data_IF_144173342265
#
_entry.id   IF_144173342265
#
_cell.length_a   1.000
_cell.length_b   1.000
_cell.length_c   1.000
_cell.angle_alpha   90.00
_cell.angle_beta   90.00
_cell.angle_gamma   90.00
#
_symmetry.space_group_name_H-M   'P 1'
#
loop_
_entity.id
_entity.type
_entity.pdbx_description
1 polymer ?
2 non-polymer ?
3 non-polymer ?
4 non-polymer ?
5 non-polymer ?
6 water ?
#
# COMPACT_ATOMS: atom_id res chain seq x y z
N UNK A 3 18.07 2.84 0.24
CA UNK A 3 18.31 4.13 0.94
C UNK A 3 17.30 4.41 2.03
N UNK A 4 17.80 4.87 3.18
CA UNK A 4 16.92 5.17 4.29
C UNK A 4 16.32 3.91 4.90
N UNK A 5 15.44 4.13 5.86
CA UNK A 5 14.78 3.02 6.55
C UNK A 5 13.37 3.45 6.94
N UNK A 6 12.42 2.54 6.75
CA UNK A 6 11.03 2.73 7.15
C UNK A 6 10.74 1.77 8.28
N UNK A 7 10.20 2.30 9.38
CA UNK A 7 9.80 1.50 10.53
C UNK A 7 8.30 1.26 10.43
N UNK A 8 7.90 0.00 10.36
CA UNK A 8 6.50 -0.37 10.19
C UNK A 8 6.04 -1.21 11.37
N UNK A 9 4.85 -0.91 11.86
CA UNK A 9 4.18 -1.75 12.84
C UNK A 9 3.30 -2.75 12.09
N UNK A 10 3.23 -3.98 12.61
CA UNK A 10 2.31 -4.99 12.11
C UNK A 10 1.63 -5.62 13.32
N UNK A 11 0.30 -5.65 13.30
CA UNK A 11 -0.44 -6.11 14.47
C UNK A 11 -1.83 -6.59 14.04
N UNK A 12 -2.33 -7.58 14.77
CA UNK A 12 -3.70 -8.06 14.63
C UNK A 12 -4.52 -7.46 15.76
N UNK A 13 -5.51 -6.65 15.41
CA UNK A 13 -6.32 -5.93 16.39
C UNK A 13 -7.74 -6.49 16.38
N UNK A 14 -8.25 -6.84 17.55
CA UNK A 14 -9.64 -7.24 17.72
C UNK A 14 -10.45 -6.03 18.18
N UNK A 15 -11.74 -6.25 18.43
CA UNK A 15 -12.62 -5.20 18.93
C UNK A 15 -11.88 -4.38 19.98
N UNK A 16 -11.99 -3.05 19.86
CA UNK A 16 -11.12 -2.12 20.57
C UNK A 16 -9.71 -2.15 19.98
N UNK A 17 -8.72 -1.74 20.77
CA UNK A 17 -7.31 -1.87 20.40
C UNK A 17 -6.68 -3.13 20.97
N UNK A 18 -7.51 -4.12 21.33
CA UNK A 18 -7.00 -5.30 22.02
C UNK A 18 -6.11 -6.10 21.08
N UNK A 19 -4.91 -6.41 21.56
CA UNK A 19 -3.93 -7.14 20.76
C UNK A 19 -3.77 -8.56 21.28
N UNK A 29 -6.47 -17.75 13.73
CA UNK A 29 -6.88 -17.23 12.43
C UNK A 29 -5.75 -17.46 11.42
N UNK A 30 -5.82 -18.58 10.68
CA UNK A 30 -4.73 -18.89 9.74
C UNK A 30 -4.51 -17.80 8.69
N UNK A 31 -5.56 -17.12 8.24
CA UNK A 31 -5.40 -16.13 7.19
C UNK A 31 -4.55 -14.96 7.66
N UNK A 32 -4.72 -14.53 8.92
CA UNK A 32 -3.89 -13.45 9.44
C UNK A 32 -2.43 -13.86 9.50
N UNK A 33 -2.16 -15.12 9.87
CA UNK A 33 -0.78 -15.60 9.93
C UNK A 33 -0.14 -15.60 8.54
N UNK A 34 -0.91 -15.95 7.51
CA UNK A 34 -0.40 -15.84 6.15
C UNK A 34 -0.10 -14.39 5.80
N UNK A 35 -0.98 -13.47 6.19
CA UNK A 35 -0.75 -12.05 5.95
C UNK A 35 0.49 -11.57 6.67
N UNK A 36 0.66 -11.96 7.94
CA UNK A 36 1.85 -11.59 8.69
C UNK A 36 3.10 -12.18 8.04
N UNK A 37 3.03 -13.43 7.62
CA UNK A 37 4.15 -14.05 6.90
C UNK A 37 4.41 -13.32 5.60
N UNK A 38 3.36 -12.92 4.89
CA UNK A 38 3.51 -12.26 3.61
C UNK A 38 4.33 -10.98 3.75
N UNK A 39 4.15 -10.25 4.84
CA UNK A 39 4.70 -8.90 4.98
C UNK A 39 5.93 -8.83 5.87
N UNK A 40 6.38 -9.94 6.42
CA UNK A 40 7.57 -9.94 7.27
C UNK A 40 8.73 -10.75 6.69
N UNK A 41 8.46 -11.73 5.85
CA UNK A 41 9.53 -12.61 5.38
C UNK A 41 10.59 -11.81 4.62
N UNK A 42 11.86 -12.17 4.85
CA UNK A 42 13.00 -11.52 4.24
C UNK A 42 13.24 -10.12 4.79
N UNK A 43 12.67 -9.81 5.95
CA UNK A 43 12.83 -8.50 6.57
C UNK A 43 13.27 -8.67 8.02
N UNK A 44 13.99 -7.68 8.55
CA UNK A 44 14.27 -7.71 10.00
C UNK A 44 13.00 -7.52 10.81
N UNK A 45 12.94 -8.18 11.97
CA UNK A 45 11.77 -8.19 12.82
C UNK A 45 12.19 -7.82 14.23
N UNK A 46 11.40 -6.97 14.88
CA UNK A 46 11.63 -6.54 16.25
C UNK A 46 10.40 -6.91 17.06
N UNK A 47 10.63 -7.58 18.20
CA UNK A 47 9.53 -8.07 19.02
C UNK A 47 9.91 -7.95 20.49
N UNK A 48 8.89 -7.87 21.34
CA UNK A 48 9.11 -7.84 22.76
C UNK A 48 9.47 -9.20 23.32
N UNK A 49 10.04 -9.17 24.53
CA UNK A 49 10.48 -10.41 25.16
C UNK A 49 9.31 -11.37 25.39
N UNK A 50 8.18 -10.84 25.85
CA UNK A 50 7.02 -11.71 26.08
C UNK A 50 6.51 -12.30 24.78
N UNK A 51 6.50 -11.51 23.70
CA UNK A 51 6.07 -12.04 22.41
C UNK A 51 7.00 -13.17 21.94
N UNK A 52 8.31 -12.99 22.10
CA UNK A 52 9.23 -14.07 21.76
C UNK A 52 8.96 -15.30 22.61
N UNK A 53 8.73 -15.10 23.91
CA UNK A 53 8.38 -16.22 24.78
C UNK A 53 7.13 -16.92 24.27
N UNK A 54 6.11 -16.14 23.91
CA UNK A 54 4.86 -16.74 23.42
C UNK A 54 5.12 -17.55 22.15
N UNK A 55 5.88 -16.99 21.21
CA UNK A 55 6.20 -17.72 20.00
C UNK A 55 7.10 -18.91 20.30
N UNK A 56 8.01 -18.74 21.26
CA UNK A 56 8.82 -19.86 21.73
C UNK A 56 9.84 -20.38 20.75
N UNK A 57 10.25 -19.57 19.79
CA UNK A 57 11.16 -20.02 18.75
C UNK A 57 11.58 -18.82 17.90
N UNK A 58 12.60 -18.97 17.06
CA UNK A 58 12.87 -17.94 16.06
C UNK A 58 11.99 -18.13 14.83
N UNK A 59 11.63 -17.00 14.22
CA UNK A 59 10.85 -17.05 12.98
C UNK A 59 11.78 -17.28 11.81
N UNK A 60 11.64 -18.38 11.05
CA UNK A 60 12.55 -18.61 9.93
C UNK A 60 12.36 -17.58 8.84
N UNK A 61 13.44 -17.32 8.11
CA UNK A 61 13.39 -16.42 6.97
C UNK A 61 13.51 -14.95 7.29
N UNK A 62 13.71 -14.58 8.55
CA UNK A 62 13.89 -13.19 8.90
C UNK A 62 14.86 -13.10 10.07
N UNK A 63 15.39 -11.89 10.28
CA UNK A 63 16.30 -11.62 11.38
C UNK A 63 15.48 -11.27 12.61
N UNK A 64 15.57 -12.10 13.64
CA UNK A 64 14.77 -11.96 14.84
C UNK A 64 15.53 -11.07 15.83
N UNK A 65 15.00 -9.88 16.09
CA UNK A 65 15.53 -8.98 17.10
C UNK A 65 14.53 -8.92 18.24
N UNK A 66 14.98 -9.29 19.43
CA UNK A 66 14.14 -9.28 20.63
C UNK A 66 14.63 -8.14 21.51
N UNK A 67 13.77 -7.17 21.75
CA UNK A 67 14.10 -5.97 22.53
C UNK A 67 13.67 -6.19 23.97
N UNK A 68 14.60 -6.05 24.90
CA UNK A 68 14.35 -6.30 26.30
C UNK A 68 15.41 -5.61 27.16
N UNK A 69 15.01 -5.25 28.37
CA UNK A 69 15.96 -4.62 29.29
C UNK A 69 17.02 -5.60 29.76
N UNK A 70 16.68 -6.87 29.89
CA UNK A 70 17.59 -7.91 30.34
C UNK A 70 17.91 -8.86 29.18
N UNK A 71 19.07 -9.54 29.23
CA UNK A 71 19.44 -10.43 28.12
C UNK A 71 18.59 -11.69 28.11
N UNK A 72 18.91 -12.62 27.21
CA UNK A 72 18.17 -13.86 27.11
C UNK A 72 19.12 -15.03 26.90
N UNK A 73 18.62 -16.21 27.29
CA UNK A 73 19.39 -17.44 27.16
C UNK A 73 19.29 -18.06 25.77
N UNK A 74 18.48 -17.48 24.90
CA UNK A 74 18.29 -17.98 23.53
C UNK A 74 19.16 -17.15 22.60
N UNK A 75 20.26 -17.72 22.13
CA UNK A 75 21.14 -17.04 21.17
C UNK A 75 20.75 -17.32 19.73
N UNK A 76 19.66 -18.07 19.50
CA UNK A 76 19.12 -18.20 18.15
C UNK A 76 18.55 -16.88 17.65
N UNK A 77 18.35 -15.90 18.54
CA UNK A 77 17.87 -14.58 18.18
C UNK A 77 18.88 -13.56 18.71
N UNK A 78 18.76 -12.34 18.24
CA UNK A 78 19.59 -11.23 18.71
C UNK A 78 18.80 -10.40 19.71
N UNK A 79 19.47 -10.04 20.81
CA UNK A 79 18.85 -9.30 21.91
C UNK A 79 19.33 -7.86 21.89
N UNK A 80 18.38 -6.92 21.92
CA UNK A 80 18.67 -5.51 21.90
C UNK A 80 18.20 -4.89 23.21
N UNK A 81 18.99 -3.96 23.75
CA UNK A 81 18.69 -3.33 25.02
C UNK A 81 17.95 -2.00 24.86
N UNK A 82 17.92 -1.43 23.66
CA UNK A 82 17.27 -0.15 23.44
C UNK A 82 16.74 -0.10 22.00
N UNK A 83 15.84 0.84 21.76
CA UNK A 83 15.29 0.98 20.41
C UNK A 83 16.39 1.32 19.43
N UNK A 84 17.32 2.21 19.81
CA UNK A 84 18.41 2.59 18.92
C UNK A 84 19.27 1.38 18.59
N UNK A 85 19.52 0.52 19.57
CA UNK A 85 20.27 -0.71 19.30
C UNK A 85 19.50 -1.63 18.35
N UNK A 86 18.18 -1.74 18.55
CA UNK A 86 17.38 -2.62 17.69
C UNK A 86 17.40 -2.13 16.25
N UNK A 87 17.28 -0.82 16.04
CA UNK A 87 17.32 -0.27 14.69
C UNK A 87 18.68 -0.48 14.05
N UNK A 88 19.76 -0.34 14.82
CA UNK A 88 21.10 -0.57 14.29
C UNK A 88 21.26 -2.02 13.86
N UNK A 89 20.67 -2.96 14.60
CA UNK A 89 20.74 -4.37 14.25
C UNK A 89 20.03 -4.67 12.94
N UNK A 90 19.17 -3.76 12.46
CA UNK A 90 18.52 -3.96 11.16
C UNK A 90 19.47 -3.74 10.00
N UNK A 91 20.68 -3.24 10.24
CA UNK A 91 21.62 -3.03 9.17
C UNK A 91 21.12 -2.03 8.16
N UNK A 92 21.27 -2.36 6.88
CA UNK A 92 20.87 -1.48 5.78
C UNK A 92 19.49 -1.83 5.23
N UNK A 93 18.67 -2.52 6.00
CA UNK A 93 17.35 -2.93 5.53
C UNK A 93 16.49 -1.71 5.22
N UNK A 94 15.73 -1.81 4.13
CA UNK A 94 14.83 -0.73 3.75
C UNK A 94 13.70 -0.57 4.76
N UNK A 95 13.20 -1.68 5.30
CA UNK A 95 12.03 -1.67 6.16
C UNK A 95 12.24 -2.65 7.31
N UNK A 96 11.86 -2.24 8.51
CA UNK A 96 11.94 -3.06 9.70
C UNK A 96 10.54 -3.28 10.23
N UNK A 97 10.20 -4.52 10.53
CA UNK A 97 8.88 -4.89 11.01
C UNK A 97 8.89 -4.93 12.54
N UNK A 98 8.07 -4.11 13.17
CA UNK A 98 7.88 -4.13 14.62
C UNK A 98 6.59 -4.90 14.88
N UNK A 99 6.70 -6.04 15.56
CA UNK A 99 5.62 -7.02 15.61
C UNK A 99 5.05 -7.23 17.01
N UNK A 100 5.21 -6.26 17.90
CA UNK A 100 4.62 -6.34 19.22
C UNK A 100 5.62 -6.72 20.30
N UNK A 101 5.13 -6.78 21.54
CA UNK A 101 3.73 -6.58 21.89
C UNK A 101 3.34 -5.14 22.14
N UNK A 102 2.35 -4.95 23.02
CA UNK A 102 1.81 -3.61 23.23
C UNK A 102 2.85 -2.61 23.69
N UNK A 103 3.76 -3.05 24.57
CA UNK A 103 4.84 -2.16 25.01
C UNK A 103 5.74 -1.77 23.84
N UNK A 104 6.03 -2.71 22.95
CA UNK A 104 6.90 -2.41 21.82
C UNK A 104 6.22 -1.43 20.87
N UNK A 105 4.93 -1.63 20.59
CA UNK A 105 4.22 -0.68 19.73
C UNK A 105 4.28 0.72 20.32
N UNK A 106 4.08 0.83 21.63
CA UNK A 106 4.23 2.13 22.29
C UNK A 106 5.59 2.72 22.03
N UNK A 107 6.64 1.90 22.10
CA UNK A 107 7.99 2.41 21.97
C UNK A 107 8.24 3.02 20.59
N UNK A 108 7.75 2.36 19.55
CA UNK A 108 8.13 2.69 18.19
C UNK A 108 7.13 3.53 17.43
N UNK A 109 5.96 3.83 18.01
CA UNK A 109 4.90 4.47 17.25
C UNK A 109 5.37 5.77 16.63
N UNK A 110 5.99 6.65 17.43
CA UNK A 110 6.40 7.95 16.92
C UNK A 110 7.39 7.82 15.76
N UNK A 111 8.22 6.77 15.77
CA UNK A 111 9.19 6.55 14.72
C UNK A 111 8.61 5.78 13.54
N UNK A 112 7.42 5.21 13.68
CA UNK A 112 6.83 4.40 12.62
C UNK A 112 6.10 5.28 11.62
N UNK A 113 6.31 5.03 10.33
CA UNK A 113 5.61 5.73 9.26
C UNK A 113 4.68 4.82 8.47
N UNK A 114 4.57 3.55 8.85
CA UNK A 114 3.70 2.60 8.16
C UNK A 114 3.14 1.64 9.19
N UNK A 115 1.92 1.17 8.94
CA UNK A 115 1.24 0.25 9.86
C UNK A 115 0.50 -0.79 9.05
N UNK A 116 0.80 -2.06 9.30
CA UNK A 116 0.06 -3.18 8.72
C UNK A 116 -0.89 -3.69 9.81
N UNK A 117 -2.18 -3.48 9.62
CA UNK A 117 -3.17 -3.84 10.64
C UNK A 117 -4.16 -4.86 10.09
N UNK A 118 -4.48 -5.85 10.93
CA UNK A 118 -5.54 -6.81 10.66
C UNK A 118 -6.62 -6.60 11.72
N UNK A 119 -7.79 -6.16 11.27
CA UNK A 119 -8.93 -5.95 12.17
C UNK A 119 -9.78 -7.20 12.16
N UNK A 120 -9.96 -7.82 13.32
CA UNK A 120 -10.65 -9.09 13.45
C UNK A 120 -11.93 -8.87 14.25
N UNK A 121 -13.01 -9.50 13.80
CA UNK A 121 -14.32 -9.33 14.41
C UNK A 121 -14.48 -10.32 15.55
N UNK A 122 -13.83 -10.00 16.67
CA UNK A 122 -13.88 -10.81 17.87
C UNK A 122 -13.88 -9.88 19.08
N UNK A 123 -14.66 -10.25 20.10
CA UNK A 123 -14.74 -9.42 21.30
C UNK A 123 -13.48 -9.57 22.15
N UNK A 124 -13.16 -10.81 22.53
CA UNK A 124 -12.01 -11.09 23.40
C UNK A 124 -11.95 -10.13 24.58
N UNK A 128 -4.70 -5.51 27.48
CA UNK A 128 -3.55 -5.17 26.65
C UNK A 128 -4.02 -4.55 25.34
N UNK A 129 -3.79 -3.25 25.19
CA UNK A 129 -4.34 -2.48 24.09
C UNK A 129 -3.25 -1.98 23.16
N UNK A 130 -3.58 -1.92 21.88
CA UNK A 130 -2.73 -1.26 20.90
C UNK A 130 -2.68 0.24 21.19
N UNK A 131 -1.53 0.90 20.98
CA UNK A 131 -1.47 2.33 21.29
C UNK A 131 -2.50 3.12 20.51
N UNK A 132 -3.04 4.15 21.16
CA UNK A 132 -3.96 5.07 20.50
C UNK A 132 -3.16 6.00 19.58
N UNK A 133 -3.66 6.19 18.37
CA UNK A 133 -3.05 7.08 17.41
C UNK A 133 -4.12 7.97 16.79
N UNK A 134 -3.73 9.19 16.46
CA UNK A 134 -4.64 10.13 15.83
C UNK A 134 -4.88 9.69 14.38
N UNK A 135 -6.11 9.29 14.03
CA UNK A 135 -6.36 8.91 12.62
C UNK A 135 -6.10 10.05 11.64
N UNK A 136 -6.08 11.29 12.12
CA UNK A 136 -5.80 12.41 11.23
C UNK A 136 -4.36 12.36 10.69
N UNK A 137 -3.44 11.76 11.44
CA UNK A 137 -2.06 11.66 11.02
C UNK A 137 -1.81 10.51 10.04
N UNK A 138 -2.75 9.61 9.87
CA UNK A 138 -2.57 8.43 9.03
C UNK A 138 -3.63 8.36 7.96
N UNK A 139 -3.23 7.91 6.77
CA UNK A 139 -4.14 7.71 5.64
C UNK A 139 -4.00 6.27 5.17
N UNK A 140 -5.12 5.67 4.78
CA UNK A 140 -5.13 4.28 4.33
C UNK A 140 -4.57 4.20 2.91
N UNK A 141 -3.66 3.25 2.69
CA UNK A 141 -3.10 2.98 1.37
C UNK A 141 -3.45 1.58 0.86
N UNK A 142 -4.26 0.85 1.63
CA UNK A 142 -4.69 -0.48 1.19
C UNK A 142 -5.78 -0.97 2.14
N UNK A 143 -6.79 -1.64 1.57
CA UNK A 143 -7.87 -2.21 2.35
C UNK A 143 -8.37 -3.46 1.65
N UNK A 144 -8.74 -4.47 2.44
CA UNK A 144 -9.19 -5.74 1.88
C UNK A 144 -9.99 -6.49 2.93
N UNK A 145 -11.24 -6.79 2.64
CA UNK A 145 -12.11 -7.51 3.56
C UNK A 145 -12.21 -8.97 3.17
N UNK A 146 -12.31 -9.83 4.19
CA UNK A 146 -12.44 -11.27 3.98
C UNK A 146 -13.48 -11.82 4.94
N UNK A 147 -14.48 -12.51 4.41
CA UNK A 147 -15.47 -13.16 5.24
C UNK A 147 -14.88 -14.41 5.88
N UNK A 148 -15.40 -14.75 7.06
CA UNK A 148 -15.01 -16.00 7.70
C UNK A 148 -15.32 -17.15 6.76
N UNK A 149 -14.60 -18.26 6.96
CA UNK A 149 -14.81 -19.45 6.14
C UNK A 149 -14.46 -20.68 6.98
N UNK A 150 -14.29 -21.83 6.30
CA UNK A 150 -14.01 -23.07 7.01
C UNK A 150 -12.75 -22.96 7.85
N UNK A 151 -11.68 -22.41 7.28
CA UNK A 151 -10.41 -22.33 7.98
C UNK A 151 -10.38 -21.21 9.03
N UNK A 152 -11.08 -20.11 8.77
CA UNK A 152 -11.00 -18.92 9.60
C UNK A 152 -12.34 -18.71 10.32
N UNK A 153 -12.29 -18.69 11.65
CA UNK A 153 -13.51 -18.63 12.44
C UNK A 153 -14.19 -17.28 12.38
N UNK A 154 -13.45 -16.22 12.06
CA UNK A 154 -13.98 -14.87 12.09
C UNK A 154 -13.69 -14.17 10.76
N UNK A 155 -14.41 -13.09 10.51
CA UNK A 155 -14.12 -12.20 9.40
C UNK A 155 -13.05 -11.20 9.84
N UNK A 156 -12.25 -10.75 8.89
CA UNK A 156 -11.11 -9.91 9.19
C UNK A 156 -10.91 -8.93 8.04
N UNK A 157 -10.31 -7.79 8.35
CA UNK A 157 -9.99 -6.77 7.35
C UNK A 157 -8.51 -6.43 7.45
N UNK A 158 -7.82 -6.54 6.32
CA UNK A 158 -6.42 -6.14 6.22
C UNK A 158 -6.36 -4.68 5.82
N UNK A 159 -5.43 -3.94 6.45
CA UNK A 159 -5.28 -2.52 6.17
C UNK A 159 -3.82 -2.14 6.32
N UNK A 160 -3.37 -1.26 5.42
CA UNK A 160 -2.05 -0.66 5.52
C UNK A 160 -2.22 0.85 5.62
N UNK A 161 -1.65 1.44 6.66
CA UNK A 161 -1.72 2.87 6.90
C UNK A 161 -0.34 3.47 6.79
N UNK A 162 -0.25 4.67 6.22
CA UNK A 162 1.00 5.41 6.10
C UNK A 162 0.80 6.81 6.67
N UNK A 163 1.86 7.34 7.26
CA UNK A 163 1.77 8.60 7.97
C UNK A 163 1.63 9.76 6.99
N UNK A 164 0.69 10.65 7.26
CA UNK A 164 0.50 11.85 6.45
C UNK A 164 1.71 12.76 6.62
N UNK B 4 -13.81 -10.76 -18.93
CA UNK B 4 -12.39 -11.21 -18.79
C UNK B 4 -11.56 -10.29 -17.91
N UNK B 5 -10.88 -9.33 -18.54
CA UNK B 5 -10.02 -8.38 -17.85
C UNK B 5 -10.56 -6.98 -18.06
N UNK B 6 -10.65 -6.22 -16.98
CA UNK B 6 -11.17 -4.85 -17.02
C UNK B 6 -9.99 -3.90 -17.18
N UNK B 7 -10.13 -2.93 -18.08
CA UNK B 7 -9.14 -1.88 -18.27
C UNK B 7 -9.65 -0.62 -17.61
N UNK B 8 -8.95 -0.17 -16.58
CA UNK B 8 -9.35 1.01 -15.81
C UNK B 8 -8.32 2.11 -15.99
N UNK B 9 -8.81 3.33 -16.19
CA UNK B 9 -7.95 4.51 -16.16
C UNK B 9 -7.99 5.10 -14.76
N UNK B 10 -6.83 5.44 -14.22
CA UNK B 10 -6.72 6.15 -12.94
C UNK B 10 -5.92 7.42 -13.20
N UNK B 11 -6.50 8.56 -12.82
CA UNK B 11 -5.88 9.84 -13.11
C UNK B 11 -6.28 10.86 -12.06
N UNK B 12 -5.46 11.89 -11.93
CA UNK B 12 -5.74 13.05 -11.10
C UNK B 12 -5.83 14.26 -12.01
N UNK B 13 -6.92 15.02 -11.91
CA UNK B 13 -7.20 16.11 -12.81
C UNK B 13 -7.26 17.42 -12.03
N UNK B 14 -6.59 18.45 -12.55
CA UNK B 14 -6.61 19.78 -11.98
C UNK B 14 -7.65 20.62 -12.70
N UNK B 15 -7.63 21.93 -12.45
CA UNK B 15 -8.58 22.84 -13.09
C UNK B 15 -8.54 22.67 -14.61
N UNK B 16 -9.73 22.54 -15.20
CA UNK B 16 -9.89 22.45 -16.65
C UNK B 16 -9.32 21.15 -17.22
N UNK B 17 -9.55 20.04 -16.52
CA UNK B 17 -9.18 18.72 -17.01
C UNK B 17 -7.69 18.59 -17.29
N UNK B 18 -6.88 19.38 -16.59
CA UNK B 18 -5.44 19.41 -16.84
C UNK B 18 -4.77 18.24 -16.12
N UNK B 19 -3.70 17.72 -16.72
CA UNK B 19 -2.91 16.67 -16.11
C UNK B 19 -1.41 16.99 -16.23
N UNK B 28 1.52 16.46 -6.00
CA UNK B 28 1.78 15.44 -4.98
C UNK B 28 0.88 15.64 -3.76
N UNK B 29 -0.43 15.59 -3.99
CA UNK B 29 -1.38 15.68 -2.89
C UNK B 29 -1.38 14.39 -2.11
N UNK B 30 -1.06 14.41 -0.81
CA UNK B 30 -0.96 13.14 -0.08
C UNK B 30 -2.21 12.26 -0.16
N UNK B 31 -3.40 12.87 -0.13
CA UNK B 31 -4.63 12.07 -0.18
C UNK B 31 -4.76 11.35 -1.52
N UNK B 32 -4.43 12.03 -2.62
CA UNK B 32 -4.56 11.40 -3.93
C UNK B 32 -3.59 10.23 -4.08
N UNK B 33 -2.36 10.39 -3.60
CA UNK B 33 -1.36 9.34 -3.77
C UNK B 33 -1.70 8.12 -2.91
N UNK B 34 -2.27 8.33 -1.73
CA UNK B 34 -2.81 7.21 -0.96
C UNK B 34 -3.94 6.54 -1.73
N UNK B 35 -4.83 7.34 -2.32
CA UNK B 35 -5.90 6.80 -3.16
C UNK B 35 -5.34 6.05 -4.35
N UNK B 36 -4.31 6.60 -5.00
CA UNK B 36 -3.69 5.90 -6.12
C UNK B 36 -3.10 4.57 -5.68
N UNK B 37 -2.39 4.56 -4.56
CA UNK B 37 -1.81 3.31 -4.07
C UNK B 37 -2.91 2.33 -3.66
N UNK B 38 -3.96 2.82 -3.03
CA UNK B 38 -5.08 1.94 -2.66
C UNK B 38 -5.58 1.15 -3.86
N UNK B 39 -5.67 1.80 -5.02
CA UNK B 39 -6.33 1.22 -6.18
C UNK B 39 -5.37 0.54 -7.15
N UNK B 40 -4.06 0.71 -6.98
CA UNK B 40 -3.09 0.07 -7.87
C UNK B 40 -2.34 -1.08 -7.23
N UNK B 41 -2.21 -1.12 -5.92
CA UNK B 41 -1.41 -2.15 -5.28
C UNK B 41 -1.91 -3.54 -5.66
N UNK B 42 -0.97 -4.45 -5.91
CA UNK B 42 -1.24 -5.84 -6.25
C UNK B 42 -1.89 -6.00 -7.62
N UNK B 43 -1.74 -5.01 -8.50
CA UNK B 43 -2.31 -5.09 -9.83
C UNK B 43 -1.26 -4.72 -10.87
N UNK B 44 -1.41 -5.22 -12.10
CA UNK B 44 -0.58 -4.70 -13.20
C UNK B 44 -0.92 -3.24 -13.49
N UNK B 45 0.10 -2.50 -13.90
CA UNK B 45 -0.01 -1.06 -14.10
C UNK B 45 0.67 -0.72 -15.42
N UNK B 46 0.05 0.16 -16.20
CA UNK B 46 0.53 0.55 -17.52
C UNK B 46 0.73 2.05 -17.53
N UNK B 47 1.92 2.49 -17.95
CA UNK B 47 2.25 3.90 -18.00
C UNK B 47 3.13 4.18 -19.21
N UNK B 48 3.14 5.45 -19.63
CA UNK B 48 4.02 5.88 -20.69
C UNK B 48 5.42 6.14 -20.19
N UNK B 49 6.33 6.33 -21.15
CA UNK B 49 7.75 6.52 -20.80
C UNK B 49 7.94 7.78 -19.96
N UNK B 50 7.29 8.88 -20.35
CA UNK B 50 7.49 10.13 -19.63
C UNK B 50 6.98 10.05 -18.20
N UNK B 51 5.84 9.37 -17.99
CA UNK B 51 5.36 9.17 -16.62
C UNK B 51 6.37 8.36 -15.81
N UNK B 52 6.92 7.30 -16.39
CA UNK B 52 7.90 6.49 -15.69
C UNK B 52 9.14 7.32 -15.33
N UNK B 53 9.62 8.12 -16.29
CA UNK B 53 10.77 8.98 -16.01
C UNK B 53 10.44 10.02 -14.95
N UNK B 54 9.22 10.57 -15.00
CA UNK B 54 8.82 11.56 -14.01
C UNK B 54 8.83 10.95 -12.61
N UNK B 55 8.26 9.75 -12.45
CA UNK B 55 8.27 9.10 -11.16
C UNK B 55 9.70 8.72 -10.77
N UNK B 56 10.50 8.30 -11.75
CA UNK B 56 11.90 8.04 -11.52
C UNK B 56 12.23 6.75 -10.80
N UNK B 57 11.29 5.83 -10.71
CA UNK B 57 11.50 4.57 -10.00
C UNK B 57 10.33 3.65 -10.31
N UNK B 58 10.52 2.35 -10.15
CA UNK B 58 9.39 1.41 -10.27
C UNK B 58 8.50 1.51 -9.05
N UNK B 59 7.22 1.15 -9.23
CA UNK B 59 6.26 1.18 -8.14
C UNK B 59 6.25 -0.18 -7.46
N UNK B 60 6.64 -0.28 -6.19
CA UNK B 60 6.68 -1.59 -5.53
C UNK B 60 5.29 -2.17 -5.36
N UNK B 61 5.24 -3.50 -5.36
CA UNK B 61 3.99 -4.20 -5.16
C UNK B 61 3.08 -4.24 -6.36
N UNK B 62 3.56 -3.81 -7.51
CA UNK B 62 2.77 -3.82 -8.74
C UNK B 62 3.65 -4.28 -9.88
N UNK B 63 3.02 -4.76 -10.95
CA UNK B 63 3.71 -5.11 -12.18
C UNK B 63 3.77 -3.86 -13.04
N UNK B 64 4.98 -3.33 -13.24
CA UNK B 64 5.18 -2.07 -13.92
C UNK B 64 5.34 -2.34 -15.41
N UNK B 65 4.32 -2.03 -16.19
CA UNK B 65 4.38 -2.11 -17.65
C UNK B 65 4.54 -0.69 -18.18
N UNK B 66 5.61 -0.44 -18.92
CA UNK B 66 5.87 0.86 -19.54
C UNK B 66 5.72 0.68 -21.05
N UNK B 67 4.81 1.43 -21.65
CA UNK B 67 4.53 1.35 -23.08
C UNK B 67 5.28 2.49 -23.77
N UNK B 68 6.10 2.13 -24.75
CA UNK B 68 6.91 3.11 -25.45
C UNK B 68 7.20 2.62 -26.87
N UNK B 69 7.56 3.56 -27.74
CA UNK B 69 7.88 3.22 -29.12
C UNK B 69 9.20 2.48 -29.22
N UNK B 70 10.23 2.97 -28.50
CA UNK B 70 11.51 2.27 -28.42
C UNK B 70 11.70 1.72 -27.01
N UNK B 71 12.30 0.54 -26.85
CA UNK B 71 12.33 -0.09 -25.53
C UNK B 71 13.32 0.63 -24.63
N UNK B 72 13.12 0.45 -23.32
CA UNK B 72 14.02 0.97 -22.32
C UNK B 72 15.03 -0.09 -21.88
N UNK B 73 15.95 0.35 -21.03
CA UNK B 73 17.08 -0.47 -20.59
C UNK B 73 17.07 -0.64 -19.07
N UNK B 74 15.89 -0.56 -18.46
CA UNK B 74 15.69 -0.78 -17.03
C UNK B 74 14.87 -2.05 -16.87
N UNK B 75 15.50 -3.09 -16.31
CA UNK B 75 14.86 -4.38 -16.15
C UNK B 75 13.96 -4.47 -14.92
N UNK B 76 13.93 -3.42 -14.09
CA UNK B 76 13.03 -3.41 -12.95
C UNK B 76 11.58 -3.21 -13.36
N UNK B 77 11.35 -2.74 -14.59
CA UNK B 77 10.02 -2.63 -15.16
C UNK B 77 10.00 -3.44 -16.46
N UNK B 78 8.81 -3.57 -17.04
CA UNK B 78 8.62 -4.33 -18.27
C UNK B 78 8.16 -3.38 -19.37
N UNK B 79 8.80 -3.48 -20.53
CA UNK B 79 8.57 -2.54 -21.62
C UNK B 79 7.69 -3.19 -22.68
N UNK B 80 6.68 -2.47 -23.12
CA UNK B 80 5.74 -2.93 -24.14
C UNK B 80 5.78 -1.93 -25.30
N UNK B 81 5.77 -2.46 -26.52
CA UNK B 81 5.86 -1.63 -27.71
C UNK B 81 4.52 -1.25 -28.30
N UNK B 82 3.43 -1.91 -27.88
CA UNK B 82 2.13 -1.65 -28.46
C UNK B 82 1.06 -1.90 -27.40
N UNK B 83 -0.17 -1.47 -27.72
CA UNK B 83 -1.28 -1.66 -26.81
C UNK B 83 -1.47 -3.15 -26.53
N UNK B 84 -1.47 -3.97 -27.58
CA UNK B 84 -1.71 -5.40 -27.41
C UNK B 84 -0.61 -6.04 -26.55
N UNK B 85 0.64 -5.64 -26.77
CA UNK B 85 1.73 -6.19 -25.97
C UNK B 85 1.55 -5.86 -24.49
N UNK B 86 1.21 -4.61 -24.18
CA UNK B 86 1.03 -4.22 -22.78
C UNK B 86 -0.08 -5.02 -22.12
N UNK B 87 -1.21 -5.19 -22.81
CA UNK B 87 -2.31 -5.97 -22.24
C UNK B 87 -1.90 -7.42 -22.04
N UNK B 88 -1.13 -7.97 -22.98
CA UNK B 88 -0.67 -9.36 -22.83
C UNK B 88 0.24 -9.50 -21.61
N UNK B 89 1.14 -8.54 -21.40
CA UNK B 89 2.05 -8.62 -20.26
C UNK B 89 1.29 -8.57 -18.94
N UNK B 90 0.10 -7.96 -18.94
CA UNK B 90 -0.72 -7.92 -17.74
C UNK B 90 -1.21 -9.30 -17.33
N UNK B 91 -1.08 -10.29 -18.21
CA UNK B 91 -1.36 -11.66 -17.81
C UNK B 91 -2.85 -11.91 -17.62
N UNK B 92 -3.16 -12.78 -16.64
CA UNK B 92 -4.54 -13.12 -16.31
C UNK B 92 -5.16 -12.18 -15.28
N UNK B 93 -4.67 -10.95 -15.20
CA UNK B 93 -5.13 -10.05 -14.16
C UNK B 93 -6.62 -9.78 -14.30
N UNK B 94 -7.29 -9.63 -13.16
CA UNK B 94 -8.69 -9.21 -13.16
C UNK B 94 -8.83 -7.80 -13.75
N UNK B 95 -7.90 -6.90 -13.40
CA UNK B 95 -8.00 -5.51 -13.76
C UNK B 95 -6.60 -4.94 -13.93
N UNK B 96 -6.44 -4.09 -14.94
CA UNK B 96 -5.17 -3.43 -15.23
C UNK B 96 -5.39 -1.92 -15.15
N UNK B 97 -4.48 -1.24 -14.46
CA UNK B 97 -4.60 0.19 -14.20
C UNK B 97 -3.71 0.97 -15.16
N UNK B 98 -4.32 1.72 -16.06
CA UNK B 98 -3.61 2.65 -16.94
C UNK B 98 -3.48 3.97 -16.17
N UNK B 99 -2.25 4.41 -15.94
CA UNK B 99 -1.99 5.34 -14.85
C UNK B 99 -1.30 6.64 -15.24
N UNK B 100 -1.15 6.93 -16.53
CA UNK B 100 -0.50 8.17 -16.85
C UNK B 100 0.07 8.33 -18.23
N UNK B 101 0.08 9.59 -18.68
CA UNK B 101 0.38 9.91 -20.06
C UNK B 101 -0.89 10.26 -20.78
N UNK B 102 -1.05 11.54 -21.13
CA UNK B 102 -2.20 11.94 -21.91
C UNK B 102 -2.34 11.11 -23.17
N UNK B 103 -1.20 10.81 -23.81
CA UNK B 103 -1.22 9.87 -24.92
C UNK B 103 -1.71 8.50 -24.45
N UNK B 104 -1.16 8.01 -23.34
CA UNK B 104 -1.55 6.68 -22.86
C UNK B 104 -3.03 6.65 -22.54
N UNK B 105 -3.55 7.71 -21.90
CA UNK B 105 -4.98 7.77 -21.64
C UNK B 105 -5.78 7.72 -22.94
N UNK B 106 -5.31 8.43 -23.97
CA UNK B 106 -6.03 8.47 -25.24
C UNK B 106 -6.06 7.10 -25.90
N UNK B 107 -4.93 6.39 -25.94
CA UNK B 107 -4.90 5.11 -26.65
C UNK B 107 -5.81 4.09 -25.99
N UNK B 108 -5.89 4.10 -24.66
CA UNK B 108 -6.67 3.10 -23.94
C UNK B 108 -8.09 3.54 -23.63
N UNK B 109 -8.47 4.76 -23.98
CA UNK B 109 -9.78 5.25 -23.56
C UNK B 109 -10.90 4.38 -24.12
N UNK B 110 -10.81 3.99 -25.38
CA UNK B 110 -11.91 3.25 -26.00
C UNK B 110 -12.09 1.87 -25.37
N UNK B 111 -11.00 1.22 -24.97
CA UNK B 111 -11.08 -0.10 -24.34
C UNK B 111 -11.36 -0.03 -22.84
N UNK B 112 -11.20 1.14 -22.22
CA UNK B 112 -11.43 1.26 -20.79
C UNK B 112 -12.92 1.20 -20.47
N UNK B 113 -13.26 0.44 -19.44
CA UNK B 113 -14.63 0.36 -18.96
C UNK B 113 -14.79 0.92 -17.55
N UNK B 114 -13.73 1.46 -16.95
CA UNK B 114 -13.79 1.99 -15.59
C UNK B 114 -12.78 3.11 -15.47
N UNK B 115 -13.09 4.08 -14.61
CA UNK B 115 -12.23 5.22 -14.38
C UNK B 115 -12.17 5.55 -12.90
N UNK B 116 -10.96 5.75 -12.38
CA UNK B 116 -10.75 6.25 -11.03
C UNK B 116 -10.19 7.66 -11.18
N UNK B 117 -11.01 8.67 -10.86
CA UNK B 117 -10.65 10.06 -11.10
C UNK B 117 -10.54 10.81 -9.78
N UNK B 118 -9.55 11.69 -9.71
CA UNK B 118 -9.38 12.60 -8.59
C UNK B 118 -9.43 14.03 -9.14
N UNK B 119 -10.45 14.78 -8.75
CA UNK B 119 -10.61 16.16 -9.18
C UNK B 119 -10.05 17.06 -8.07
N UNK B 120 -9.06 17.89 -8.42
CA UNK B 120 -8.30 18.66 -7.44
C UNK B 120 -8.61 20.14 -7.64
N UNK B 121 -8.78 20.85 -6.50
CA UNK B 121 -9.02 22.29 -6.52
C UNK B 121 -7.68 23.02 -6.65
N UNK B 122 -7.11 22.94 -7.86
CA UNK B 122 -5.80 23.51 -8.12
C UNK B 122 -5.76 24.09 -9.52
N UNK B 123 -5.14 25.26 -9.65
CA UNK B 123 -4.96 25.92 -10.93
C UNK B 123 -3.64 25.47 -11.54
N UNK B 124 -3.62 25.32 -12.86
CA UNK B 124 -2.43 24.89 -13.56
C UNK B 124 -2.34 25.57 -14.93
N UNK B 128 -1.75 20.11 -21.51
CA UNK B 128 -1.92 18.66 -21.41
C UNK B 128 -3.20 18.35 -20.63
N UNK B 129 -4.20 17.82 -21.33
CA UNK B 129 -5.52 17.62 -20.75
C UNK B 129 -5.92 16.15 -20.82
N UNK B 130 -6.73 15.72 -19.85
CA UNK B 130 -7.34 14.40 -19.89
C UNK B 130 -8.28 14.33 -21.09
N UNK B 131 -8.38 13.16 -21.72
CA UNK B 131 -9.24 13.07 -22.92
C UNK B 131 -10.68 13.45 -22.61
N UNK B 132 -11.34 14.02 -23.62
CA UNK B 132 -12.75 14.36 -23.49
C UNK B 132 -13.61 13.11 -23.67
N UNK B 133 -14.59 12.94 -22.80
CA UNK B 133 -15.48 11.79 -22.84
C UNK B 133 -16.91 12.25 -22.59
N UNK B 134 -17.86 11.50 -23.18
CA UNK B 134 -19.29 11.79 -23.05
C UNK B 134 -19.76 11.33 -21.67
N UNK B 135 -20.08 12.25 -20.75
CA UNK B 135 -20.55 11.82 -19.42
C UNK B 135 -21.79 10.95 -19.48
N UNK B 136 -22.57 11.01 -20.57
CA UNK B 136 -23.75 10.17 -20.68
C UNK B 136 -23.39 8.70 -20.75
N UNK B 137 -22.21 8.38 -21.31
CA UNK B 137 -21.80 7.00 -21.47
C UNK B 137 -21.30 6.37 -20.17
N UNK B 138 -21.17 7.13 -19.09
CA UNK B 138 -20.63 6.64 -17.85
C UNK B 138 -21.60 6.91 -16.70
N UNK B 139 -21.66 5.98 -15.76
CA UNK B 139 -22.45 6.13 -14.55
C UNK B 139 -21.50 6.23 -13.35
N UNK B 140 -21.87 7.07 -12.39
CA UNK B 140 -21.09 7.20 -11.17
C UNK B 140 -21.39 6.03 -10.25
N UNK B 141 -20.33 5.34 -9.81
CA UNK B 141 -20.46 4.26 -8.83
C UNK B 141 -20.02 4.70 -7.44
N UNK B 142 -19.21 5.75 -7.34
CA UNK B 142 -18.71 6.21 -6.05
C UNK B 142 -18.29 7.67 -6.20
N UNK B 143 -18.71 8.51 -5.26
CA UNK B 143 -18.35 9.92 -5.24
C UNK B 143 -18.13 10.34 -3.80
N UNK B 144 -17.08 11.11 -3.56
CA UNK B 144 -16.69 11.47 -2.20
C UNK B 144 -15.85 12.73 -2.26
N UNK B 145 -16.31 13.78 -1.56
CA UNK B 145 -15.64 15.06 -1.52
C UNK B 145 -14.86 15.18 -0.21
N UNK B 146 -13.68 15.81 -0.30
CA UNK B 146 -12.84 16.04 0.87
C UNK B 146 -12.42 17.50 0.88
N UNK B 147 -12.70 18.18 1.99
CA UNK B 147 -12.24 19.54 2.17
C UNK B 147 -10.74 19.56 2.50
N UNK B 148 -10.05 20.59 1.99
CA UNK B 148 -8.63 20.74 2.26
C UNK B 148 -8.39 20.71 3.77
N UNK B 149 -7.18 20.34 4.19
CA UNK B 149 -6.87 20.23 5.61
C UNK B 149 -5.39 20.52 5.81
N UNK B 150 -4.91 20.26 7.03
CA UNK B 150 -3.50 20.50 7.33
C UNK B 150 -2.59 19.73 6.38
N UNK B 151 -2.92 18.47 6.10
CA UNK B 151 -2.04 17.64 5.28
C UNK B 151 -2.23 17.86 3.80
N UNK B 152 -3.41 18.31 3.36
CA UNK B 152 -3.70 18.46 1.94
C UNK B 152 -4.04 19.91 1.66
N UNK B 153 -3.25 20.53 0.76
CA UNK B 153 -3.36 21.96 0.53
C UNK B 153 -4.61 22.34 -0.25
N UNK B 154 -5.26 21.38 -0.89
CA UNK B 154 -6.43 21.66 -1.71
C UNK B 154 -7.52 20.65 -1.42
N UNK B 155 -8.76 21.02 -1.72
CA UNK B 155 -9.88 20.09 -1.63
C UNK B 155 -9.95 19.27 -2.91
N UNK B 156 -10.39 18.02 -2.77
CA UNK B 156 -10.36 17.05 -3.85
C UNK B 156 -11.63 16.22 -3.79
N UNK B 157 -11.97 15.63 -4.94
CA UNK B 157 -13.12 14.74 -5.05
C UNK B 157 -12.70 13.47 -5.75
N UNK B 158 -13.01 12.33 -5.13
CA UNK B 158 -12.72 11.02 -5.69
C UNK B 158 -13.97 10.48 -6.39
N UNK B 159 -13.78 9.92 -7.57
CA UNK B 159 -14.89 9.42 -8.38
C UNK B 159 -14.51 8.11 -9.04
N UNK B 160 -15.44 7.16 -9.04
CA UNK B 160 -15.32 5.91 -9.78
C UNK B 160 -16.42 5.90 -10.82
N UNK B 161 -16.03 5.83 -12.09
CA UNK B 161 -16.97 5.83 -13.20
C UNK B 161 -16.88 4.50 -13.94
N UNK B 162 -18.03 4.00 -14.38
CA UNK B 162 -18.13 2.78 -15.16
C UNK B 162 -18.86 3.08 -16.47
N UNK B 163 -18.44 2.42 -17.53
CA UNK B 163 -19.03 2.66 -18.84
C UNK B 163 -20.42 2.06 -18.92
N UNK B 164 -21.38 2.86 -19.36
CA UNK B 164 -22.75 2.39 -19.56
C UNK B 164 -22.76 1.41 -20.74
X LIG C 1 0.68 -11.85 14.22
X LIG C 1 -0.20 -11.39 13.36
X LIG C 1 -0.21 -10.10 13.00
X LIG C 1 -1.14 -9.66 12.09
X LIG C 1 0.68 -9.25 13.48
X LIG C 1 1.59 -9.65 14.35
X LIG C 1 2.51 -8.74 14.86
X LIG C 1 1.62 -10.99 14.75
X LIG C 1 2.67 -11.44 15.74
X LIG C 1 2.57 -12.89 16.11
X LIG C 1 3.04 -13.88 15.26
X LIG C 1 2.94 -15.22 15.61
X LIG C 1 3.38 -16.24 14.81
X LIG C 1 3.82 -15.74 13.54
X LIG C 1 2.37 -15.55 16.83
X LIG C 1 2.27 -16.87 17.19
X LIG C 1 1.09 -17.38 16.59
X LIG C 1 1.90 -14.57 17.68
X LIG C 1 1.34 -14.93 18.88
X LIG C 1 2.08 -14.29 19.92
X LIG C 1 2.00 -13.24 17.32
X LIG D 1 6.57 -19.73 10.10
X LIG D 1 7.67 -20.53 10.63
X LIG D 1 5.52 -20.61 9.60
X LIG D 1 7.06 -18.88 9.02
X LIG D 1 6.03 -18.89 11.17
X LIG E 1 6.00 -7.67 24.85
X LIG E 1 4.75 -7.96 25.54
X LIG E 1 7.15 -7.98 25.72
X LIG E 1 6.04 -6.25 24.52
X LIG E 1 6.10 -8.49 23.64
X LIG F 1 11.35 -6.62 29.41
X LIG F 1 12.22 -7.12 30.47
X LIG F 1 9.95 -6.83 29.77
X LIG F 1 11.64 -7.35 28.17
X LIG F 1 11.59 -5.20 29.21
X LIG G 1 13.73 -2.25 26.86
X LIG G 1 13.53 -1.21 25.91
X LIG G 1 12.75 -3.38 26.56
X LIG G 1 11.42 -2.88 26.61
X LIG H 1 15.31 3.09 24.60
X LIG I 1 16.05 -18.97 8.57
X LIG J 1 -1.81 4.39 24.84
X LIG K 1 -1.32 9.71 -9.42
X LIG K 1 -2.54 9.89 -8.92
X LIG K 1 -3.62 9.43 -9.55
X LIG K 1 -4.87 9.62 -9.00
X LIG K 1 -3.52 8.77 -10.70
X LIG K 1 -2.34 8.56 -11.25
X LIG K 1 -2.24 7.88 -12.44
X LIG K 1 -1.18 9.04 -10.62
X LIG K 1 0.17 8.79 -11.26
X LIG K 1 1.32 9.33 -10.46
X LIG K 1 1.84 8.61 -9.39
X LIG K 1 2.91 9.11 -8.66
X LIG K 1 3.46 8.45 -7.59
X LIG K 1 2.67 7.32 -7.21
X LIG K 1 3.45 10.34 -9.01
X LIG K 1 4.51 10.84 -8.29
X LIG K 1 3.97 11.59 -7.21
X LIG K 1 2.94 11.06 -10.08
X LIG K 1 3.50 12.26 -10.40
X LIG K 1 3.92 12.19 -11.77
X LIG K 1 1.87 10.54 -10.80
X LIG L 1 5.10 3.60 -2.87
X LIG L 1 4.38 2.41 -3.30
X LIG L 1 6.51 3.27 -2.69
X LIG L 1 4.54 4.09 -1.62
X LIG L 1 4.98 4.65 -3.89
X LIG M 1 3.62 9.75 -21.29
X LIG M 1 4.89 9.42 -21.92
X LIG M 1 3.54 9.08 -19.99
X LIG M 1 2.52 9.31 -22.14
X LIG M 1 3.52 11.20 -21.10
X LIG N 1 6.91 7.27 -26.67
X LIG N 1 7.23 5.90 -27.05
X LIG N 1 6.46 7.31 -25.28
X LIG N 1 5.86 7.79 -27.54
X LIG N 1 8.11 8.09 -26.82
X LIG O 1 0.20 19.39 -6.88
X LIG O 1 0.11 18.13 -7.60
X LIG O 1 0.26 19.12 -5.45
X LIG O 1 1.39 20.10 -7.30
X LIG O 1 -0.98 20.19 -7.17
X LIG P 1 -2.30 11.93 -13.49
#
# INVERSE_FOLDING_TARGET
>A
SGGGMIISLIAALAADRVIGMENAMPWHLPADLAWFKRNTLNKPVIMGRKTFESIGRPLPGRLNIVISSQPGTDERVTWAASIEEALAFAGNAEEVMVMGGGRVYKQFLDRANRMYLTHIDAEVGGDTHFPDYEPDEWESVFSEFHDADEANSHSYCFEILERR
>B
SGGGMIISLIAALAADRVIGMENAMPWHLPADLAWFKRNTLNKPVIMGRKTFESIGRPLPGRLNIVISSQPGTDERVTWAASIEEALAFAGNAEEVMVMGGGRVYKQFLDRANRMYLTHIDAEVGGDTHFPDYEPDEWESVFSEFHDADEANSHSYCFEILERR
>C hetero
1 TOP C1 N2 C3 N4 N5 C6 N7 C8 C9 C10 C11 C12 O13 C14 C15 O16 C17 C18 O19 C20 C21
>D hetero
1 SO4 S O1 O2 O3 O4
>E hetero
1 SO4 S O1 O2 O3 O4
>F hetero
1 SO4 S O1 O2 O3 O4
>G hetero
1 EDO C1 O1 C2 O2
>H hetero
1 CL CL
>I hetero
1 CL CL
>J hetero
1 CL CL
>K hetero
1 TOP C1 N2 C3 N4 N5 C6 N7 C8 C9 C10 C11 C12 O13 C14 C15 O16 C17 C18 O19 C20 C21
>L hetero
1 SO4 S O1 O2 O3 O4
>M hetero
1 SO4 S O1 O2 O3 O4
>N hetero
1 SO4 S O1 O2 O3 O4
>O hetero
1 SO4 S O1 O2 O3 O4
>P hetero
1 CL CL
#
